data_IF_157054325396
#
_entry.id   IF_157054325396
#
_cell.length_a   1.000
_cell.length_b   1.000
_cell.length_c   1.000
_cell.angle_alpha   90.00
_cell.angle_beta   90.00
_cell.angle_gamma   90.00
#
_symmetry.space_group_name_H-M   'P 1'
#
loop_
_entity.id
_entity.type
_entity.pdbx_description
1 polymer ?
#
# COMPACT_ATOMS: atom_id res chain seq x y z
N UNK A 1 -2.35 24.14 -22.72
CA UNK A 1 -3.59 23.04 -22.74
C UNK A 1 -3.54 23.30 -21.24
N UNK A 2 -4.43 23.66 -20.46
CA UNK A 2 -4.87 23.50 -19.04
C UNK A 2 -4.98 22.25 -18.98
N UNK A 3 -3.87 21.58 -18.04
CA UNK A 3 -4.60 20.26 -17.40
C UNK A 3 -5.81 20.31 -16.71
N UNK A 4 -6.77 19.51 -16.68
CA UNK A 4 -8.08 19.77 -16.20
C UNK A 4 -7.50 18.90 -14.92
N UNK A 5 -7.96 20.05 -13.87
CA UNK A 5 -7.13 19.53 -12.80
C UNK A 5 -8.41 18.50 -11.93
N UNK A 6 -7.79 17.35 -12.04
CA UNK A 6 -8.78 16.33 -11.16
C UNK A 6 -8.88 15.97 -9.88
N UNK A 7 -9.87 16.86 -9.47
CA UNK A 7 -10.43 17.48 -7.83
C UNK A 7 -9.95 16.16 -7.22
N UNK A 8 -10.65 14.58 -7.56
CA UNK A 8 -11.11 13.62 -6.93
C UNK A 8 -9.83 12.81 -7.05
N UNK A 9 -8.58 13.11 -7.09
CA UNK A 9 -7.27 12.65 -7.08
C UNK A 9 -6.87 13.24 -5.53
N UNK A 10 -6.16 12.74 -4.79
CA UNK A 10 -5.48 13.05 -3.48
C UNK A 10 -4.07 12.28 -3.00
N UNK A 11 -3.00 12.49 -2.89
CA UNK A 11 -1.91 11.69 -2.68
C UNK A 11 -0.88 12.19 -0.48
N UNK A 12 -0.88 11.18 0.17
CA UNK A 12 -0.28 11.96 1.20
C UNK A 12 0.63 10.57 1.58
N UNK A 13 1.61 11.37 2.41
CA UNK A 13 2.82 10.18 2.98
C UNK A 13 2.21 10.47 4.48
N UNK A 14 2.65 8.88 5.23
CA UNK A 14 2.00 9.01 6.43
C UNK A 14 2.50 8.01 6.94
N UNK A 15 3.16 7.60 8.17
CA UNK A 15 3.20 7.06 9.44
C UNK A 15 2.02 5.84 9.12
N UNK A 16 2.51 4.39 9.51
CA UNK A 16 1.96 3.35 9.24
C UNK A 16 0.76 3.06 10.38
N UNK A 17 1.10 3.72 11.56
CA UNK A 17 0.13 4.09 13.21
C UNK A 17 -1.10 4.70 12.62
N UNK A 18 -1.11 5.60 11.76
CA UNK A 18 -1.56 6.88 11.48
C UNK A 18 -2.88 6.45 10.39
N UNK A 19 -2.67 5.04 9.68
CA UNK A 19 -4.04 4.74 8.72
C UNK A 19 -4.57 4.10 9.09
N UNK A 20 -4.56 3.69 10.79
CA UNK A 20 -5.84 3.43 11.55
C UNK A 20 -6.95 4.86 12.16
N UNK A 21 -6.13 5.79 12.25
CA UNK A 21 -6.60 7.04 12.58
C UNK A 21 -7.41 7.71 11.44
N UNK A 22 -6.71 7.15 9.92
CA UNK A 22 -7.16 8.12 9.05
C UNK A 22 -7.78 7.61 7.50
N UNK A 23 -7.14 6.29 7.65
CA UNK A 23 -7.76 5.73 6.47
C UNK A 23 -8.87 4.45 6.71
N UNK A 24 -9.06 3.92 7.85
CA UNK A 24 -10.22 2.73 8.09
C UNK A 24 -9.72 2.28 9.60
N UNK A 25 -11.26 1.36 9.71
CA UNK A 25 -11.02 0.50 11.57
C UNK A 25 -10.01 -0.72 11.51
N UNK A 26 -9.44 -0.59 12.51
CA UNK A 26 -8.99 -2.31 12.53
C UNK A 26 -8.93 -3.46 11.57
N UNK A 27 -10.38 -3.41 11.38
CA UNK A 27 -11.08 -4.37 10.70
C UNK A 27 -11.62 -4.06 9.38
N UNK A 28 -10.94 -2.77 8.52
CA UNK A 28 -10.94 -2.61 7.53
C UNK A 28 -9.75 -3.83 6.41
N UNK A 29 -10.98 -4.50 5.53
CA UNK A 29 -9.78 -5.22 4.85
C UNK A 29 -9.41 -4.40 3.43
N UNK A 30 -7.72 -5.00 3.64
CA UNK A 30 -7.10 -4.57 2.11
C UNK A 30 -6.56 -6.19 1.13
N UNK A 31 -6.69 -6.14 -0.34
CA UNK A 31 -6.03 -6.71 -0.53
C UNK A 31 -4.11 -6.27 -0.99
N UNK A 32 -3.95 -7.34 -0.62
CA UNK A 32 -2.11 -7.61 -1.02
C UNK A 32 -2.08 -7.12 -2.37
N UNK A 33 -0.72 -6.10 -2.87
CA UNK A 33 -0.65 -5.83 -4.23
C UNK A 33 -0.33 -7.06 -5.15
N UNK A 34 -1.02 -7.65 -5.94
CA UNK A 34 -0.34 -8.23 -6.89
C UNK A 34 -0.24 -7.75 -7.88
N UNK A 35 -0.58 -6.03 -8.31
CA UNK A 35 -0.27 -6.09 -9.74
C UNK A 35 0.27 -4.48 -9.43
N UNK A 36 1.32 -3.55 -10.17
CA UNK A 36 0.95 -2.19 -9.93
C UNK A 36 0.05 -1.57 -11.28
N UNK A 37 -0.69 -0.83 -10.72
CA UNK A 37 -1.24 0.43 -11.37
C UNK A 37 -0.47 1.47 -11.78
N UNK A 38 -1.50 2.20 -13.35
CA UNK A 38 -0.95 3.40 -13.62
C UNK A 38 -1.25 4.71 -12.81
N UNK A 39 -1.20 5.07 -11.29
CA UNK A 39 -1.57 6.17 -11.23
C UNK A 39 -0.36 7.46 -11.19
N UNK A 40 -1.16 8.71 -11.55
CA UNK A 40 -0.24 9.65 -11.31
C UNK A 40 0.12 10.30 -9.86
N UNK A 41 1.26 10.36 -9.46
CA UNK A 41 1.53 10.87 -8.54
C UNK A 41 3.22 11.73 -8.77
N UNK A 42 3.41 12.27 -7.52
CA UNK A 42 4.75 12.89 -7.70
C UNK A 42 6.29 11.88 -8.28
N UNK A 43 6.57 12.50 -9.23
CA UNK A 43 7.76 11.35 -9.81
C UNK A 43 8.61 11.09 -8.77
N UNK A 44 9.02 11.74 -7.68
CA UNK A 44 9.90 11.10 -6.29
C UNK A 44 9.43 9.62 -5.72
N UNK A 45 8.51 9.79 -6.37
CA UNK A 45 7.23 8.19 -5.68
C UNK A 45 6.79 7.09 -6.84
N UNK A 46 7.91 6.90 -8.21
CA UNK A 46 7.24 6.63 -9.23
C UNK A 46 8.25 5.11 -8.56
N UNK A 47 9.18 4.74 -8.20
CA UNK A 47 9.74 3.27 -7.99
C UNK A 47 9.34 2.92 -6.75
N UNK A 48 8.15 3.77 -6.00
CA UNK A 48 7.44 2.95 -4.58
C UNK A 48 6.47 1.28 -5.29
N UNK A 49 6.83 0.59 -4.35
CA UNK A 49 5.90 -0.91 -3.99
C UNK A 49 4.71 -0.42 -4.00
N UNK A 50 3.33 -0.98 -4.20
CA UNK A 50 2.23 -0.97 -3.96
C UNK A 50 2.50 -2.51 -3.02
N UNK A 51 1.97 -1.89 -1.92
CA UNK A 51 1.64 -3.30 -0.87
C UNK A 51 0.40 -4.26 -0.78
N UNK A 52 -0.42 -2.40 -0.65
CA UNK A 52 -2.06 -3.19 -0.68
C UNK A 52 -2.88 -2.50 -1.04
N UNK A 53 -4.21 -3.03 -1.23
CA UNK A 53 -5.42 -1.74 -2.03
C UNK A 53 -6.44 -2.05 -1.29
N UNK A 54 -7.29 -0.88 -1.49
CA UNK A 54 -9.12 -0.84 -0.71
C UNK A 54 -9.50 -0.07 -1.72
N UNK A 55 -10.53 0.67 -1.70
CA UNK A 55 -10.95 1.93 -2.31
C UNK A 55 -9.72 2.76 -2.61
N UNK A 56 -8.54 2.49 -1.75
CA UNK A 56 -7.55 3.27 -2.45
C UNK A 56 -5.89 2.56 -2.21
N UNK A 57 -4.64 2.66 -2.83
CA UNK A 57 -3.54 2.24 -3.63
C UNK A 57 -2.94 2.93 -1.78
N UNK A 58 -2.01 1.83 -1.16
CA UNK A 58 -0.77 1.90 -0.30
C UNK A 58 0.45 1.41 -0.88
N UNK A 59 1.31 2.49 -1.15
CA UNK A 59 2.93 2.16 -1.51
C UNK A 59 3.83 2.25 -0.33
N UNK A 60 4.84 1.96 -0.68
CA UNK A 60 6.01 1.87 0.66
C UNK A 60 7.37 2.03 -0.47
N UNK A 61 8.46 2.53 0.32
CA UNK A 61 9.69 1.86 -0.68
C UNK A 61 10.00 0.87 -0.52
N UNK A 62 10.75 0.70 -1.84
CA UNK A 62 11.05 -0.69 -2.40
C UNK A 62 11.66 -2.22 -1.47
N UNK A 63 13.00 -1.12 -0.64
CA UNK A 63 13.82 -1.26 0.04
C UNK A 63 12.92 -2.34 1.58
N UNK A 64 12.28 -1.98 1.90
CA UNK A 64 11.05 -2.66 2.78
C UNK A 64 10.66 -4.17 1.85
N UNK A 65 10.22 -4.35 1.17
CA UNK A 65 9.90 -5.51 0.45
C UNK A 65 10.33 -7.01 1.37
N UNK A 66 11.48 -7.19 1.31
CA UNK A 66 12.14 -8.56 2.22
C UNK A 66 11.84 -8.43 3.48
N UNK A 67 11.72 -7.36 3.98
CA UNK A 67 11.28 -7.47 5.47
C UNK A 67 9.54 -7.89 5.59
N UNK A 68 8.89 -7.12 4.83
CA UNK A 68 7.44 -7.00 4.63
C UNK A 68 6.83 -8.44 4.42
N UNK A 69 7.78 -8.73 3.61
CA UNK A 69 7.37 -10.35 3.04
C UNK A 69 7.80 -11.27 4.34
N UNK A 70 8.60 -11.45 5.13
CA UNK A 70 9.39 -12.19 5.66
C UNK A 70 7.89 -11.82 7.29
N UNK A 71 7.68 -10.94 7.23
CA UNK A 71 6.23 -10.93 8.17
C UNK A 71 5.30 -10.98 8.36
N UNK A 72 4.96 -10.65 7.46
CA UNK A 72 3.69 -11.36 6.67
C UNK A 72 3.58 -13.42 6.26
N UNK A 73 4.69 -13.44 6.23
CA UNK A 73 4.93 -15.20 6.20
C UNK A 73 4.89 -15.92 7.64
N UNK A 74 4.97 -15.21 8.61
CA UNK A 74 5.37 -15.29 10.29
C UNK A 74 3.26 -15.47 10.16
N UNK A 75 2.50 -14.54 9.44
CA UNK A 75 1.28 -14.79 9.84
C UNK A 75 0.41 -15.28 8.89
N UNK A 76 1.01 -15.39 7.51
CA UNK A 76 0.00 -16.22 6.16
C UNK A 76 0.46 -17.25 6.22
N UNK A 77 0.14 -18.46 6.15
CA UNK A 77 0.67 -19.88 5.76
C UNK A 77 1.71 -20.08 4.21
N UNK A 78 0.73 -19.36 3.46
CA UNK A 78 1.04 -19.07 1.85
C UNK A 78 1.48 -17.85 1.36
N UNK A 79 2.49 -17.32 1.28
CA UNK A 79 2.96 -15.83 0.55
C UNK A 79 4.09 -16.17 -0.21
N UNK A 80 3.73 -15.74 -1.65
CA UNK A 80 5.26 -15.83 -2.61
C UNK A 80 5.21 -14.33 -3.11
N UNK A 81 6.27 -13.91 -2.84
CA UNK A 81 6.68 -12.72 -3.29
C UNK A 81 6.82 -12.61 -4.28
N UNK A 82 6.40 -11.21 -4.96
CA UNK A 82 5.78 -10.81 -6.37
C UNK A 82 7.70 -10.38 -7.24
N UNK A 83 7.77 -11.43 -8.03
CA UNK A 83 9.20 -10.78 -9.00
C UNK A 83 9.90 -9.41 -9.75
N UNK A 84 8.07 -8.60 -9.45
CA UNK A 84 8.25 -8.01 -10.11
C UNK A 84 8.52 -6.22 -9.17
N UNK A 85 9.38 -5.45 -8.86
CA UNK A 85 9.82 -4.58 -8.06
C UNK A 85 8.59 -3.88 -7.53
N UNK A 86 7.98 -3.50 -8.07
CA UNK A 86 6.64 -2.59 -8.19
C UNK A 86 5.77 -3.39 -7.06
N UNK A 87 5.25 -4.31 -7.08
CA UNK A 87 4.62 -5.25 -6.15
C UNK A 87 5.01 -6.62 -5.35
N UNK A 88 4.00 -6.15 -4.54
CA UNK A 88 4.23 -7.48 -3.01
C UNK A 88 4.29 -8.71 -3.26
N UNK A 89 3.20 -8.98 -3.59
CA UNK A 89 2.58 -10.71 -3.79
C UNK A 89 2.54 -10.94 -5.50
N UNK A 90 2.47 -12.35 -5.39
CA UNK A 90 2.09 -13.00 -6.88
C UNK A 90 0.61 -13.24 -6.68
N UNK A 91 0.03 -13.82 -5.61
CA UNK A 91 -1.09 -14.02 -5.26
C UNK A 91 -1.94 -12.86 -4.60
N UNK A 92 -3.41 -12.95 -4.87
CA UNK A 92 -4.28 -12.15 -3.71
C UNK A 92 -4.48 -12.75 -2.63
N UNK A 93 -3.92 -11.75 -1.50
CA UNK A 93 -4.46 -12.20 0.09
C UNK A 93 -5.51 -11.08 0.60
N UNK A 94 -6.17 -11.01 1.57
CA UNK A 94 -6.85 -10.23 2.15
C UNK A 94 -6.22 -10.32 3.66
N UNK A 95 -5.45 -8.91 3.92
CA UNK A 95 -5.22 -9.25 5.29
C UNK A 95 -6.48 -7.68 6.21
N UNK A 96 -6.32 -7.72 7.23
CA UNK A 96 -7.23 -6.65 7.86
C UNK A 96 -6.39 -5.37 7.92
N UNK A 97 -6.27 -4.07 8.44
CA UNK A 97 -5.48 -2.93 8.32
C UNK A 97 -4.99 -2.81 9.11
N UNK A 98 -5.22 -3.52 10.76
CA UNK A 98 -4.17 -3.80 11.89
C UNK A 98 -3.33 -4.62 11.72
N UNK A 99 -3.05 -5.63 10.89
CA UNK A 99 -2.34 -6.79 10.67
C UNK A 99 -1.02 -6.10 9.86
N UNK A 100 -1.52 -5.26 8.78
CA UNK A 100 -1.36 -4.32 7.84
C UNK A 100 -0.16 -3.84 8.72
N UNK A 101 -0.56 -2.87 9.43
CA UNK A 101 0.14 -2.02 10.07
C UNK A 101 0.94 -2.04 11.05
N UNK A 102 0.81 -3.51 12.11
CA UNK A 102 2.05 -3.82 12.42
C UNK A 102 3.02 -4.63 11.62
N UNK A 103 2.44 -5.23 10.61
CA UNK A 103 3.62 -6.00 9.62
C UNK A 103 4.35 -4.24 9.23
N UNK A 104 3.88 -3.75 8.81
CA UNK A 104 4.50 -2.46 8.58
C UNK A 104 5.72 -1.73 9.18
N UNK A 105 5.12 -1.64 10.80
CA UNK A 105 5.87 -1.21 11.89
C UNK A 105 6.83 -2.03 11.63
N UNK A 106 6.91 -3.42 12.01
CA UNK A 106 7.48 -4.42 12.42
C UNK A 106 8.73 -4.45 11.11
N UNK A 107 8.36 -4.11 10.01
CA UNK A 107 9.23 -3.88 8.72
C UNK A 107 10.26 -2.64 9.03
N UNK A 108 10.18 -2.09 10.02
CA UNK A 108 10.42 -0.25 9.63
C UNK A 108 10.46 0.33 9.05
N UNK A 109 9.09 -0.08 8.54
CA UNK A 109 8.37 0.79 7.15
C UNK A 109 8.07 2.20 7.40
N UNK A 110 8.42 3.28 8.08
CA UNK A 110 7.86 4.66 8.93
C UNK A 110 7.14 5.89 7.52
N UNK A 111 7.03 5.04 6.69
CA UNK A 111 6.76 5.73 5.69
C UNK A 111 5.83 4.97 4.80
N UNK A 112 4.11 5.48 4.48
CA UNK A 112 3.25 4.85 3.56
C UNK A 112 2.68 6.17 3.20
N UNK A 113 2.26 5.82 1.63
CA UNK A 113 1.91 6.44 0.56
C UNK A 113 0.59 5.90 0.83
N UNK A 114 -0.52 6.98 0.73
CA UNK A 114 -1.34 6.68 0.09
C UNK A 114 -1.99 7.50 -0.68
N UNK A 115 -2.32 6.47 -1.81
CA UNK A 115 -3.05 7.05 -3.22
C UNK A 115 -4.82 6.90 -3.37
N UNK A 116 -5.59 8.18 -3.23
CA UNK A 116 -6.63 7.70 -3.44
C UNK A 116 -7.19 8.30 -4.80
N UNK A 117 -8.37 7.57 -5.30
CA UNK A 117 -8.76 8.51 -6.36
C UNK A 117 -10.32 7.79 -7.06
N UNK A 118 -11.20 9.10 -7.06
CA UNK A 118 -12.16 8.83 -7.78
C UNK A 118 -13.13 8.22 -7.03
N UNK A 119 -12.97 8.72 -5.19
CA UNK A 119 -13.57 8.39 -4.33
C UNK A 119 -14.91 9.62 -5.09
N UNK A 120 -16.05 8.91 -5.77
CA UNK A 120 -17.17 9.93 -6.18
C UNK A 120 -18.24 8.93 -4.91
N UNK A 121 -19.03 10.60 -4.50
CA UNK A 121 -19.78 10.10 -3.33
C UNK A 121 -21.32 9.58 -3.60
#
# INVERSE_FOLDING_TARGET
MEEELDVDRWCTTMYPHQLLETIGRPSTTFVLANHAPQIQDNPKYKDWMYVARSSLYLLVPPSHKAYIIRQLHNRLFVILASKYPRTLTQGQHTITLSMLVEVLEESHCHSVRVQAHGMKH
#
